data_IF_094951659601
#
_entry.id   IF_094951659601
#
_cell.length_a   1.000
_cell.length_b   1.000
_cell.length_c   1.000
_cell.angle_alpha   90.00
_cell.angle_beta   90.00
_cell.angle_gamma   90.00
#
_symmetry.space_group_name_H-M   'P 1'
#
loop_
_entity.id
_entity.type
_entity.pdbx_description
1 polymer ?
#
# COMPACT_ATOMS: atom_id res chain seq x y z
N UNK A 1 12.91 9.10 0.79
CA UNK A 1 13.77 9.53 2.00
C UNK A 1 15.04 9.58 1.37
N UNK A 2 15.74 10.49 0.30
CA UNK A 2 17.37 10.96 -0.11
C UNK A 2 18.02 10.99 0.66
N UNK A 3 17.85 11.59 1.71
CA UNK A 3 19.07 11.31 2.94
C UNK A 3 19.24 10.30 3.46
N UNK A 4 18.59 9.08 3.61
CA UNK A 4 18.40 7.60 3.99
C UNK A 4 19.78 7.14 2.86
N UNK A 5 18.73 6.83 2.35
CA UNK A 5 19.66 6.64 0.83
C UNK A 5 21.43 6.98 0.82
N UNK A 6 21.54 7.92 0.42
CA UNK A 6 22.98 9.22 0.45
C UNK A 6 23.81 8.40 1.93
N UNK A 7 22.83 8.59 3.13
CA UNK A 7 24.14 8.11 3.80
C UNK A 7 24.24 6.64 3.91
N UNK A 8 23.37 5.83 3.36
CA UNK A 8 23.39 4.50 3.25
C UNK A 8 24.38 4.15 2.49
N UNK A 9 24.91 4.86 1.39
CA UNK A 9 25.90 4.49 -0.08
C UNK A 9 26.84 4.94 0.98
N UNK A 10 26.86 6.05 1.47
CA UNK A 10 28.37 6.98 1.86
C UNK A 10 28.96 5.98 2.80
N UNK A 11 28.01 5.50 4.01
CA UNK A 11 29.03 4.53 4.83
C UNK A 11 29.15 3.40 3.77
N UNK A 12 28.08 2.47 3.36
CA UNK A 12 28.81 0.97 2.68
C UNK A 12 30.19 1.57 1.96
N UNK A 13 30.23 2.62 1.11
CA UNK A 13 31.58 2.99 0.59
C UNK A 13 32.68 2.80 1.32
N UNK A 14 32.24 3.12 2.63
CA UNK A 14 33.34 3.83 3.21
C UNK A 14 33.42 2.32 3.91
N UNK A 15 33.07 1.44 4.48
CA UNK A 15 33.35 0.43 5.40
C UNK A 15 33.44 -1.03 4.51
N UNK A 16 33.23 -0.90 3.04
CA UNK A 16 32.80 -1.66 1.76
C UNK A 16 32.30 -3.01 2.50
N UNK A 17 30.94 -2.62 3.68
CA UNK A 17 30.13 -3.83 4.13
C UNK A 17 28.96 -3.67 3.27
N UNK A 18 28.03 -4.74 2.85
CA UNK A 18 26.75 -4.81 2.17
C UNK A 18 25.76 -5.09 3.02
N UNK A 19 26.02 -5.75 4.10
CA UNK A 19 25.23 -6.21 4.90
C UNK A 19 24.78 -5.12 5.89
N UNK A 20 23.73 -4.87 6.50
CA UNK A 20 23.22 -3.75 7.51
C UNK A 20 23.38 -4.09 9.25
N UNK A 21 24.07 -4.79 9.20
CA UNK A 21 24.34 -5.64 10.59
C UNK A 21 25.37 -4.88 10.67
N UNK A 22 26.63 -5.30 10.13
CA UNK A 22 28.07 -5.30 10.52
C UNK A 22 28.93 -3.78 9.68
N UNK A 23 27.83 -3.70 8.98
CA UNK A 23 27.56 -1.81 8.63
C UNK A 23 27.22 -1.13 10.09
N UNK A 24 26.11 -1.02 10.44
CA UNK A 24 25.89 -0.21 11.50
C UNK A 24 26.79 -0.50 12.76
N UNK A 25 27.24 -1.37 12.66
CA UNK A 25 27.94 -2.06 14.02
C UNK A 25 29.73 -1.05 13.75
N UNK A 26 29.84 -1.24 12.54
CA UNK A 26 31.11 -0.04 12.21
C UNK A 26 31.02 1.64 12.46
N UNK A 27 29.64 1.38 12.19
CA UNK A 27 29.34 3.32 11.73
C UNK A 27 29.00 3.72 13.43
N UNK A 28 28.37 2.55 14.31
CA UNK A 28 27.59 3.20 15.51
C UNK A 28 28.68 2.70 16.80
N UNK A 29 30.23 1.98 16.60
CA UNK A 29 30.97 1.50 17.31
C UNK A 29 30.14 1.62 18.73
N UNK A 30 31.28 2.15 19.69
CA UNK A 30 29.94 1.90 21.19
C UNK A 30 29.00 2.44 21.73
N UNK A 31 27.94 3.35 20.49
CA UNK A 31 27.06 3.38 20.75
C UNK A 31 25.77 2.31 20.36
N UNK A 32 26.24 1.32 19.56
CA UNK A 32 25.69 0.01 18.73
C UNK A 32 24.29 -0.15 19.28
N UNK A 33 24.23 -0.23 21.01
CA UNK A 33 23.35 -0.84 21.83
C UNK A 33 22.26 0.20 21.26
N UNK A 34 22.58 1.78 21.57
CA UNK A 34 21.45 2.99 21.42
C UNK A 34 20.82 2.81 19.94
N UNK A 35 21.86 2.44 19.12
CA UNK A 35 21.33 2.44 17.41
C UNK A 35 20.12 1.22 17.35
N UNK A 36 20.71 0.42 18.08
CA UNK A 36 19.72 -1.37 17.95
C UNK A 36 18.36 -0.52 18.92
N UNK A 37 18.70 -0.29 20.37
CA UNK A 37 17.10 0.22 20.86
C UNK A 37 16.61 1.08 19.85
N UNK A 38 16.95 1.78 19.54
CA UNK A 38 16.30 2.60 18.24
C UNK A 38 15.63 1.85 17.38
N UNK A 39 16.04 1.31 16.41
CA UNK A 39 15.52 0.17 15.41
C UNK A 39 14.66 -0.50 15.98
N UNK A 40 14.86 -1.25 16.89
CA UNK A 40 13.65 -2.01 17.84
C UNK A 40 12.83 -1.02 18.10
N UNK A 41 12.98 -0.26 18.85
CA UNK A 41 11.55 1.02 19.31
C UNK A 41 11.22 1.68 18.02
N UNK A 42 12.15 1.65 16.88
CA UNK A 42 11.33 1.68 15.21
C UNK A 42 10.24 0.95 14.93
N UNK A 43 10.76 -0.13 14.88
CA UNK A 43 10.25 -0.91 14.15
C UNK A 43 8.65 -1.30 14.98
N UNK A 44 8.84 -1.43 16.32
CA UNK A 44 7.79 -2.11 17.24
C UNK A 44 6.96 -0.94 17.18
N UNK A 45 7.23 0.52 16.72
CA UNK A 45 6.13 1.72 16.58
C UNK A 45 5.31 1.89 15.17
N UNK A 46 6.63 1.22 14.67
CA UNK A 46 5.67 0.92 13.02
C UNK A 46 4.53 -0.01 13.25
N UNK A 47 5.09 -1.57 13.42
CA UNK A 47 3.94 -2.05 13.89
C UNK A 47 2.54 -2.07 14.51
N UNK A 48 2.85 -1.12 15.34
CA UNK A 48 1.38 -0.23 15.86
C UNK A 48 0.74 0.00 14.98
N UNK A 49 1.00 0.94 14.24
CA UNK A 49 0.12 1.40 13.21
C UNK A 49 -0.42 0.17 12.34
N UNK A 50 0.28 -0.67 11.89
CA UNK A 50 0.04 -1.73 11.36
C UNK A 50 -1.14 -2.37 11.88
N UNK A 51 -1.19 -3.22 13.01
CA UNK A 51 -2.17 -3.78 14.10
C UNK A 51 -3.20 -2.81 14.09
N UNK A 52 -3.14 -1.63 14.42
CA UNK A 52 -4.36 -0.46 15.01
C UNK A 52 -5.10 -0.86 13.14
N UNK A 53 -4.98 -0.24 12.62
CA UNK A 53 -5.22 -0.51 11.11
C UNK A 53 -6.37 -1.48 10.65
N UNK A 54 -5.46 -2.97 10.78
CA UNK A 54 -5.73 -4.16 10.97
C UNK A 54 -6.77 -4.24 11.84
N UNK A 55 -7.05 -3.86 13.31
CA UNK A 55 -7.67 -4.00 13.92
C UNK A 55 -8.79 -3.47 13.73
N UNK A 56 -9.35 -1.97 13.22
CA UNK A 56 -10.30 -1.33 12.49
C UNK A 56 -10.76 -1.70 11.73
N UNK A 57 -10.19 -2.08 10.88
CA UNK A 57 -10.50 -2.90 9.78
C UNK A 57 -11.70 -4.42 10.41
N UNK A 58 -11.12 -5.40 11.09
CA UNK A 58 -11.07 -6.54 11.82
C UNK A 58 -13.17 -5.50 12.56
N UNK A 59 -13.29 -4.51 13.19
CA UNK A 59 -14.27 -4.31 13.83
C UNK A 59 -15.28 -3.90 12.90
N UNK A 60 -14.91 -3.76 11.64
CA UNK A 60 -15.81 -3.08 10.53
C UNK A 60 -16.45 -4.03 9.72
N UNK A 61 -16.53 -5.47 10.43
CA UNK A 61 -17.04 -6.48 9.66
C UNK A 61 -18.20 -6.63 10.84
N UNK A 62 -18.57 -6.03 11.69
CA UNK A 62 -19.78 -6.01 12.63
C UNK A 62 -19.52 -7.18 13.85
N UNK A 63 -18.39 -7.36 13.93
CA UNK A 63 -18.08 -8.30 14.92
C UNK A 63 -18.09 -7.87 16.22
N UNK A 64 -18.65 -8.66 17.15
CA UNK A 64 -18.94 -7.85 18.92
C UNK A 64 -17.60 -8.18 19.68
N UNK A 65 -16.64 -7.25 19.11
CA UNK A 65 -15.48 -7.47 19.81
C UNK A 65 -14.79 -5.89 20.71
N UNK A 66 -14.20 -6.87 21.70
CA UNK A 66 -13.60 -5.23 22.34
C UNK A 66 -12.65 -5.04 21.34
N UNK A 67 -12.09 -3.60 21.33
CA UNK A 67 -10.95 -3.12 20.84
C UNK A 67 -9.47 -3.49 21.41
N UNK A 68 -9.21 -3.75 22.64
CA UNK A 68 -8.43 -4.40 22.97
C UNK A 68 -7.92 -5.94 22.31
N UNK A 69 -9.02 -6.87 22.37
CA UNK A 69 -9.37 -8.05 22.06
C UNK A 69 -9.14 -8.42 20.42
N UNK A 70 -9.57 -7.59 19.97
CA UNK A 70 -9.52 -7.42 18.14
C UNK A 70 -7.49 -7.10 18.01
N UNK A 71 -6.93 -5.80 18.60
CA UNK A 71 -6.07 -5.70 18.48
C UNK A 71 -4.79 -6.90 19.05
N UNK A 72 -5.20 -7.78 19.96
CA UNK A 72 -4.62 -8.97 20.30
C UNK A 72 -4.66 -10.32 19.32
N UNK A 73 -5.99 -10.17 18.21
CA UNK A 73 -5.75 -11.62 17.72
C UNK A 73 -4.86 -10.91 16.11
N UNK A 74 -5.09 -9.51 15.73
CA UNK A 74 -4.57 -9.14 14.49
C UNK A 74 -3.20 -9.08 15.27
N UNK A 75 -2.07 -8.88 16.34
CA UNK A 75 -1.43 -8.76 16.50
C UNK A 75 -0.49 -10.38 16.57
N UNK A 76 -1.23 -11.27 17.21
CA UNK A 76 -1.00 -12.59 16.85
C UNK A 76 -0.70 -13.22 16.07
N UNK A 77 -2.02 -12.96 14.46
CA UNK A 77 -2.01 -13.58 13.36
C UNK A 77 -0.84 -13.16 12.53
N UNK A 78 -0.98 -11.70 12.79
CA UNK A 78 0.38 -10.99 12.30
C UNK A 78 1.94 -12.01 12.58
N UNK A 79 2.10 -12.35 13.67
CA UNK A 79 3.28 -12.95 14.33
C UNK A 79 3.33 -14.64 13.86
N UNK A 80 2.34 -15.17 14.04
CA UNK A 80 1.79 -16.36 13.16
C UNK A 80 2.43 -16.34 12.14
N UNK A 81 2.09 -15.79 10.89
CA UNK A 81 2.25 -15.47 9.83
C UNK A 81 3.70 -14.99 9.24
N UNK A 82 4.44 -14.20 10.28
CA UNK A 82 5.49 -13.84 10.37
C UNK A 82 6.71 -14.99 10.34
N UNK A 83 5.95 -16.01 11.65
CA UNK A 83 7.18 -17.01 11.85
C UNK A 83 7.12 -18.31 10.91
N UNK A 84 5.67 -18.44 10.38
CA UNK A 84 5.08 -19.04 8.81
C UNK A 84 6.37 -18.72 7.76
N UNK A 85 6.21 -17.37 7.49
CA UNK A 85 7.15 -16.89 6.31
C UNK A 85 8.17 -15.86 6.52
N UNK A 86 9.46 -16.91 7.68
CA UNK A 86 10.60 -16.24 7.91
C UNK A 86 11.44 -17.39 6.67
N UNK A 87 10.80 -18.51 6.21
CA UNK A 87 11.70 -19.53 5.29
C UNK A 87 11.88 -19.02 3.69
N UNK A 88 12.56 -18.28 3.50
CA UNK A 88 12.13 -17.95 1.70
C UNK A 88 11.70 -17.10 1.68
N UNK A 89 11.69 -16.39 2.36
CA UNK A 89 10.92 -14.38 2.78
C UNK A 89 11.55 -13.45 1.48
N UNK A 90 12.74 -13.67 1.31
CA UNK A 90 13.10 -12.74 0.44
C UNK A 90 12.51 -12.52 -1.35
N UNK A 91 12.82 -13.79 -1.51
CA UNK A 91 11.98 -13.94 -2.90
C UNK A 91 9.98 -14.14 -2.99
N UNK A 92 9.61 -14.81 -2.12
CA UNK A 92 7.94 -14.25 -1.96
C UNK A 92 7.49 -13.04 -1.63
N UNK A 93 8.92 -12.17 -1.08
CA UNK A 93 8.50 -10.63 -0.22
C UNK A 93 8.46 -10.19 -1.73
N UNK A 94 8.64 -10.25 -2.88
CA UNK A 94 8.80 -9.54 -3.95
C UNK A 94 7.62 -9.59 -4.39
N UNK A 95 7.61 -10.66 -4.87
CA UNK A 95 6.47 -10.95 -6.07
C UNK A 95 4.92 -10.80 -4.95
N UNK A 96 4.83 -10.77 -3.29
CA UNK A 96 3.64 -10.31 -2.71
C UNK A 96 4.01 -8.69 -3.01
N UNK A 97 4.50 -8.38 -2.54
CA UNK A 97 4.39 -6.75 -2.94
C UNK A 97 4.08 -6.08 -4.33
N UNK A 98 4.40 -7.03 -5.09
CA UNK A 98 3.98 -6.99 -6.60
C UNK A 98 2.67 -7.22 -6.58
N UNK A 99 2.41 -8.25 -5.83
CA UNK A 99 0.65 -8.93 -5.98
C UNK A 99 -0.04 -7.43 -4.87
N UNK A 100 0.36 -7.04 -3.85
CA UNK A 100 -0.44 -5.92 -3.45
C UNK A 100 -0.46 -4.56 -4.22
N UNK A 101 0.53 -4.07 -5.08
CA UNK A 101 0.78 -3.27 -6.01
C UNK A 101 -0.16 -3.51 -6.58
N UNK A 102 -0.57 -4.33 -7.87
CA UNK A 102 -1.67 -4.43 -8.48
C UNK A 102 -3.29 -4.19 -7.67
N UNK A 103 -3.00 -4.43 -6.50
CA UNK A 103 -4.59 -3.96 -5.74
C UNK A 103 -4.63 -2.72 -5.21
N UNK A 104 -3.32 -2.18 -5.17
CA UNK A 104 -3.63 -0.54 -4.20
C UNK A 104 -3.47 0.28 -5.35
N UNK A 105 -2.91 0.03 -6.74
CA UNK A 105 -2.47 0.88 -7.67
C UNK A 105 -4.06 1.61 -8.28
N UNK A 106 -5.07 0.60 -8.86
CA UNK A 106 -6.16 0.52 -9.06
C UNK A 106 -7.25 1.34 -8.71
N UNK A 107 -6.78 0.88 -6.94
CA UNK A 107 -8.12 1.36 -5.62
C UNK A 107 -7.31 2.94 -5.93
N UNK A 108 -5.58 3.39 -5.75
CA UNK A 108 -5.19 4.50 -5.64
C UNK A 108 -5.96 5.15 -6.74
N UNK A 109 -5.84 4.93 -7.84
CA UNK A 109 -6.68 5.58 -9.29
C UNK A 109 -7.77 6.01 -8.74
N UNK A 110 -8.82 5.17 -8.72
CA UNK A 110 -10.43 5.61 -8.08
C UNK A 110 -10.32 6.84 -6.78
N UNK A 111 -9.47 5.87 -5.53
CA UNK A 111 -9.38 6.96 -4.76
C UNK A 111 -9.25 8.59 -5.37
N UNK A 112 -8.09 8.84 -5.92
CA UNK A 112 -7.66 10.58 -6.31
C UNK A 112 -8.51 11.16 -7.22
N UNK A 113 -9.47 10.61 -8.41
CA UNK A 113 -9.96 10.88 -9.21
C UNK A 113 -11.62 11.50 -8.53
N UNK A 114 -11.77 10.53 -7.10
CA UNK A 114 -13.23 10.76 -5.96
C UNK A 114 -12.56 12.51 -5.68
N UNK A 115 -11.61 11.73 -4.74
CA UNK A 115 -11.04 13.21 -4.37
C UNK A 115 -10.98 14.82 -5.22
N UNK A 116 -10.16 14.35 -5.97
CA UNK A 116 -10.01 15.62 -7.01
C UNK A 116 -11.62 16.23 -7.61
N UNK A 117 -12.81 15.16 -7.54
CA UNK A 117 -14.15 15.68 -8.05
C UNK A 117 -14.97 16.12 -6.85
N UNK A 118 -14.34 16.28 -5.74
CA UNK A 118 -14.67 16.73 -4.46
C UNK A 118 -15.91 15.84 -3.99
N UNK A 119 -16.30 14.40 -4.40
CA UNK A 119 -17.21 13.70 -4.26
C UNK A 119 -17.40 13.10 -2.38
N UNK A 120 -17.97 14.37 -2.34
CA UNK A 120 -18.50 13.93 -0.43
C UNK A 120 -19.38 12.37 -0.88
N UNK A 121 -19.13 11.57 -0.02
CA UNK A 121 -19.39 10.71 0.34
C UNK A 121 -21.14 10.64 -0.17
N UNK A 122 -21.49 10.26 -1.13
CA UNK A 122 -22.89 10.52 -1.72
C UNK A 122 -23.94 8.76 -1.27
N UNK A 123 -24.42 8.98 -0.26
CA UNK A 123 -25.09 7.90 0.58
C UNK A 123 -26.28 7.36 -0.98
N UNK A 124 -25.75 5.74 -0.48
CA UNK A 124 -26.70 4.96 -0.14
C UNK A 124 -27.81 4.06 -1.51
N UNK A 125 -28.07 4.90 -2.55
CA UNK A 125 -28.74 4.21 -3.47
C UNK A 125 -28.40 3.09 -4.40
N UNK A 126 -26.57 2.94 -4.63
CA UNK A 126 -26.16 1.30 -5.47
C UNK A 126 -25.90 0.48 -4.25
N UNK A 127 -25.74 -0.80 -4.80
CA UNK A 127 -25.58 -2.06 -4.14
C UNK A 127 -24.34 -2.31 -4.63
N UNK A 128 -23.39 -1.95 -5.26
CA UNK A 128 -22.57 -2.02 -5.90
C UNK A 128 -21.95 -0.15 -6.55
N UNK A 129 -20.69 0.71 -5.80
CA UNK A 129 -19.95 2.05 -6.55
C UNK A 129 -19.57 1.70 -7.94
N UNK A 130 -19.96 2.89 -8.32
CA UNK A 130 -18.66 2.92 -9.89
C UNK A 130 -17.60 2.48 -9.63
N UNK A 131 -16.87 3.30 -8.19
CA UNK A 131 -15.60 3.10 -7.81
C UNK A 131 -15.11 1.39 -7.86
N UNK A 132 -16.02 0.39 -7.35
CA UNK A 132 -15.69 -0.88 -7.57
C UNK A 132 -15.39 -1.52 -8.96
N UNK A 133 -16.69 -1.12 -9.58
CA UNK A 133 -16.24 -1.75 -10.88
C UNK A 133 -14.72 -0.28 -12.32
N UNK A 134 -14.64 0.64 -11.83
CA UNK A 134 -13.39 0.48 -12.29
C UNK A 134 -11.89 0.26 -12.01
N UNK A 135 -12.20 0.00 -10.45
CA UNK A 135 -11.19 -0.66 -9.58
C UNK A 135 -11.00 -2.13 -10.16
N UNK A 136 -12.21 -3.22 -11.10
CA UNK A 136 -12.13 -4.34 -10.92
C UNK A 136 -11.65 -4.08 -12.54
N UNK A 137 -12.24 -3.18 -12.94
CA UNK A 137 -11.94 -3.03 -14.57
C UNK A 137 -10.19 -2.94 -14.86
N UNK A 138 -9.62 -1.78 -13.82
CA UNK A 138 -8.10 -1.91 -13.90
C UNK A 138 -7.22 -2.93 -13.20
N UNK A 139 -8.20 -3.57 -12.27
CA UNK A 139 -7.42 -4.99 -12.15
C UNK A 139 -7.34 -6.23 -13.18
N UNK A 140 -8.39 -5.48 -14.18
CA UNK A 140 -8.35 -6.90 -14.95
C UNK A 140 -7.31 -6.23 -16.21
N UNK A 141 -7.56 -5.19 -16.58
CA UNK A 141 -6.16 -4.52 -17.74
C UNK A 141 -5.29 -4.70 -17.39
N UNK A 142 -4.30 -4.40 -15.70
CA UNK A 142 -3.30 -5.11 -15.21
C UNK A 142 -2.59 -6.65 -15.37
N UNK A 143 -3.48 -7.68 -15.89
CA UNK A 143 -3.09 -9.13 -15.92
C UNK A 143 -2.07 -8.99 -17.48
N UNK A 144 -2.70 -8.25 -18.34
CA UNK A 144 -1.38 -9.09 -19.43
C UNK A 144 0.14 -8.31 -19.08
N UNK A 145 -0.17 -7.64 -17.86
CA UNK A 145 1.50 -6.65 -17.63
C UNK A 145 1.64 -7.03 -16.73
N UNK A 146 1.37 -7.97 -16.25
CA UNK A 146 2.31 -8.52 -14.79
C UNK A 146 3.21 -9.49 -14.72
N UNK A 147 4.11 -9.42 -14.12
CA UNK A 147 5.36 -10.61 -13.90
C UNK A 147 6.15 -10.41 -13.03
N UNK A 148 5.22 -11.70 -12.62
CA UNK A 148 6.05 -12.28 -11.25
C UNK A 148 6.33 -13.60 -11.49
N UNK A 149 7.03 -14.35 -10.25
CA UNK A 149 7.18 -15.75 -9.99
C UNK A 149 6.17 -16.87 -10.64
N UNK A 150 4.93 -16.62 -10.42
CA UNK A 150 3.53 -17.79 -10.75
C UNK A 150 3.15 -17.12 -11.78
N UNK A 151 3.38 -16.02 -12.20
CA UNK A 151 2.62 -15.42 -13.38
C UNK A 151 2.76 -14.76 -14.39
N UNK A 152 3.38 -15.01 -15.77
CA UNK A 152 3.49 -13.59 -16.17
C UNK A 152 2.57 -13.14 -17.51
N UNK A 153 2.42 -12.28 -17.73
CA UNK A 153 1.61 -11.72 -18.55
C UNK A 153 2.04 -11.47 -20.49
N UNK A 154 1.19 -11.79 -21.52
CA UNK A 154 1.91 -12.16 -22.55
C UNK A 154 2.73 -10.77 -23.10
N UNK A 155 1.88 -9.62 -22.67
CA UNK A 155 3.03 -8.36 -22.60
C UNK A 155 3.74 -8.24 -22.06
N UNK A 156 4.06 -8.09 -20.64
CA UNK A 156 5.35 -8.34 -20.03
C UNK A 156 6.25 -9.59 -20.47
N UNK A 157 5.82 -10.72 -21.06
CA UNK A 157 6.82 -10.96 -21.73
C UNK A 157 7.70 -10.40 -23.08
N UNK A 158 6.45 -10.32 -24.03
CA UNK A 158 7.10 -9.50 -24.85
C UNK A 158 7.97 -8.03 -24.55
N UNK A 159 7.55 -7.59 -23.57
CA UNK A 159 9.07 -6.72 -23.06
C UNK A 159 9.80 -6.95 -22.24
N UNK A 160 10.15 -8.51 -22.33
CA UNK A 160 11.39 -8.88 -21.86
C UNK A 160 11.39 -9.03 -20.42
N UNK A 161 10.13 -9.36 -19.40
CA UNK A 161 9.86 -9.28 -18.53
C UNK A 161 9.41 -7.88 -17.27
N UNK A 162 9.37 -7.06 -17.97
CA UNK A 162 8.87 -5.77 -17.50
C UNK A 162 7.47 -5.96 -17.14
N UNK A 163 7.78 -5.38 -15.56
CA UNK A 163 6.30 -5.20 -14.74
C UNK A 163 5.62 -3.78 -14.45
N UNK A 164 4.35 -3.70 -15.78
CA UNK A 164 4.11 -2.50 -15.88
C UNK A 164 2.60 -2.07 -15.32
N UNK A 165 2.14 -3.80 -14.12
CA UNK A 165 0.48 -4.01 -14.41
C UNK A 165 0.12 -3.01 -13.42
N UNK A 166 0.83 -2.47 -12.30
CA UNK A 166 0.50 -1.10 -11.49
C UNK A 166 0.34 0.03 -12.04
N UNK A 167 1.25 0.50 -12.94
CA UNK A 167 0.63 1.76 -13.82
C UNK A 167 -0.63 1.57 -14.59
N UNK A 168 -0.41 0.76 -15.48
CA UNK A 168 -1.90 0.03 -16.49
C UNK A 168 -3.42 0.02 -15.55
N UNK A 169 -3.05 -0.95 -13.98
CA UNK A 169 -4.24 -0.33 -13.36
C UNK A 169 -4.38 0.47 -12.70
N UNK A 170 -3.55 1.61 -12.60
CA UNK A 170 -3.71 2.96 -11.76
C UNK A 170 -4.78 3.81 -13.09
N UNK A 171 -3.93 3.50 -14.11
CA UNK A 171 -4.51 4.27 -15.31
C UNK A 171 -6.10 4.36 -15.33
N UNK A 172 -5.86 3.38 -15.60
CA UNK A 172 -7.66 2.26 -16.66
C UNK A 172 -8.41 2.46 -15.22
N UNK A 173 -7.96 2.15 -14.16
CA UNK A 173 -9.35 2.60 -12.81
C UNK A 173 -9.55 3.65 -12.50
N UNK A 174 -8.34 4.43 -12.90
CA UNK A 174 -8.72 6.88 -12.62
C UNK A 174 -9.63 7.08 -13.78
N UNK A 175 -9.54 6.42 -15.54
CA UNK A 175 -9.84 6.65 -16.59
C UNK A 175 -11.34 6.20 -16.48
N UNK A 176 -11.55 5.28 -16.41
CA UNK A 176 -12.97 4.40 -16.05
C UNK A 176 -13.90 5.03 -15.21
N UNK A 177 -12.97 5.60 -14.14
CA UNK A 177 -13.84 6.07 -12.91
C UNK A 177 -14.67 7.75 -13.17
N UNK A 178 -13.27 8.42 -13.68
CA UNK A 178 -13.65 9.45 -13.92
C UNK A 178 -14.65 9.94 -15.25
N UNK A 179 -14.82 9.01 -16.53
CA UNK A 179 -15.92 9.12 -17.20
C UNK A 179 -17.15 8.24 -16.80
N UNK A 180 -17.16 7.56 -15.67
CA UNK A 180 -18.32 7.32 -15.51
C UNK A 180 -18.88 8.06 -13.74
N UNK A 181 -18.80 8.97 -13.57
CA UNK A 181 -18.80 9.99 -12.93
C UNK A 181 -19.76 11.00 -13.81
N UNK A 182 -20.77 11.56 -13.08
CA UNK A 182 -21.97 12.45 -13.59
C UNK A 182 -21.18 13.76 -13.37
N UNK A 183 -21.26 14.81 -14.80
CA UNK A 183 -20.96 16.14 -14.01
C UNK A 183 -21.61 16.74 -12.54
N UNK A 184 -21.10 16.97 -11.99
CA UNK A 184 -21.36 17.74 -10.66
C UNK A 184 -22.14 19.33 -11.45
N UNK A 185 -23.61 19.28 -11.47
CA UNK A 185 -24.38 20.29 -11.11
C UNK A 185 -23.89 21.59 -10.06
N UNK A 186 -23.09 22.35 -10.38
CA UNK A 186 -22.80 23.31 -9.49
C UNK A 186 -24.08 23.97 -8.91
N UNK A 187 -24.45 23.82 -7.88
CA UNK A 187 -25.98 24.18 -7.62
C UNK A 187 -25.59 25.69 -7.21
N UNK A 188 -26.34 26.89 -7.97
CA UNK A 188 -25.82 28.27 -7.94
C UNK A 188 -26.23 28.26 -6.50
N UNK A 189 -24.99 29.15 -6.12
CA UNK A 189 -24.79 29.89 -4.75
C UNK A 189 -25.80 31.04 -4.63
N UNK A 190 -26.73 31.23 -3.98
CA UNK A 190 -28.48 31.86 -3.77
C UNK A 190 -27.32 32.98 -3.63
N UNK A 191 -27.69 33.83 -4.35
CA UNK A 191 -27.33 35.74 -3.50
C UNK A 191 -28.04 35.93 -2.25
N UNK A 192 -26.97 36.65 -1.04
CA UNK A 192 -27.78 37.12 -0.13
C UNK A 192 -28.89 38.37 -0.62
N UNK A 193 -30.12 37.78 -0.19
CA UNK A 193 -31.36 38.77 -0.26
C UNK A 193 -30.68 39.77 0.52
N UNK A 194 -30.14 41.32 -0.55
CA UNK A 194 -30.13 42.66 0.25
C UNK A 194 -31.43 42.92 0.81
N UNK A 195 -31.52 43.48 1.88
CA UNK A 195 -32.75 43.84 2.96
C UNK A 195 -32.42 45.14 3.09
#
# INVERSE_FOLDING_TARGET
SAWVEILGVLLAARFHVESAVPLLRAASGGLMLFVFAAGILGTVTANVLNIYTGATSLLTLDVRLSRGVATIIVGLLGAVLAYLGERGFSGYYENFLLLLSYWVAPWLGVILVASARGERKQEKERAVSPGIYAFLIGLLASIPFMSQSLYEGPVARALGGADLAYYVGFFVAAIVYAVSLRPVSRVPVAQPVQR
#
